data_IF_099067067830
#
_entry.id   IF_099067067830
#
_cell.length_a   1.000
_cell.length_b   1.000
_cell.length_c   1.000
_cell.angle_alpha   90.00
_cell.angle_beta   90.00
_cell.angle_gamma   90.00
#
_symmetry.space_group_name_H-M   'P 1'
#
loop_
_entity.id
_entity.type
_entity.pdbx_description
1 polymer ?
#
# COMPACT_ATOMS: atom_id res chain seq x y z
N UNK A 1 50.46 30.31 22.33
CA UNK A 1 49.29 29.55 22.23
C UNK A 1 48.58 29.40 21.46
N UNK A 2 48.42 28.76 20.50
CA UNK A 2 46.99 28.60 19.31
C UNK A 2 45.77 28.13 19.68
N UNK A 3 44.64 28.55 20.05
CA UNK A 3 43.35 27.91 20.37
C UNK A 3 42.99 27.59 19.17
N UNK A 4 42.14 26.00 19.17
CA UNK A 4 42.21 25.09 18.36
C UNK A 4 40.55 25.20 18.77
N UNK A 5 39.51 25.83 18.11
CA UNK A 5 38.58 26.68 17.98
C UNK A 5 37.88 24.68 17.24
N UNK A 6 37.29 23.66 18.37
CA UNK A 6 36.44 22.58 17.81
C UNK A 6 35.40 23.26 16.91
N UNK A 7 34.86 22.69 16.08
CA UNK A 7 33.68 22.87 15.42
C UNK A 7 32.72 21.53 16.19
N UNK A 8 32.29 21.50 17.01
CA UNK A 8 31.17 20.56 17.46
C UNK A 8 30.05 20.43 15.60
N UNK A 9 29.81 19.15 14.82
CA UNK A 9 28.77 19.07 13.88
C UNK A 9 28.34 18.36 14.68
N UNK A 10 27.09 19.28 14.99
CA UNK A 10 25.88 18.53 15.54
C UNK A 10 25.03 18.14 14.24
N UNK A 11 25.14 16.84 14.37
CA UNK A 11 24.17 15.92 13.60
C UNK A 11 22.63 15.29 14.07
N UNK A 12 21.60 16.53 13.49
CA UNK A 12 20.74 16.38 13.89
C UNK A 12 20.19 14.85 13.23
N UNK A 13 20.10 13.84 13.16
CA UNK A 13 19.50 12.81 12.95
C UNK A 13 17.91 12.80 13.51
N UNK A 14 16.72 13.58 12.42
CA UNK A 14 15.78 13.07 12.22
C UNK A 14 15.27 11.86 12.11
N UNK A 15 14.70 11.40 12.82
CA UNK A 15 13.66 10.25 12.41
C UNK A 15 12.91 10.19 11.72
N UNK A 16 13.46 10.13 9.71
CA UNK A 16 12.04 9.70 8.97
C UNK A 16 11.70 8.41 9.24
N UNK A 17 10.53 8.31 9.65
CA UNK A 17 9.96 7.01 9.13
C UNK A 17 10.08 6.27 7.59
N UNK A 18 11.69 5.79 7.20
CA UNK A 18 11.72 4.91 6.50
C UNK A 18 10.44 4.25 6.16
N UNK A 19 9.63 4.31 5.05
CA UNK A 19 8.79 3.56 4.10
C UNK A 19 9.36 2.40 3.41
N UNK A 20 9.82 1.30 4.49
CA UNK A 20 10.76 0.25 3.71
C UNK A 20 10.33 0.20 1.78
N UNK A 21 9.39 0.15 1.73
CA UNK A 21 8.42 0.01 0.32
C UNK A 21 9.21 0.50 -0.43
N UNK A 22 9.25 1.89 -0.49
CA UNK A 22 9.98 3.17 -1.60
C UNK A 22 11.13 3.85 -0.97
N UNK A 23 12.37 4.28 -1.83
CA UNK A 23 13.10 5.12 -1.28
C UNK A 23 13.46 5.98 -2.58
N UNK A 24 12.92 7.52 -1.54
CA UNK A 24 13.45 9.04 -2.99
C UNK A 24 15.11 9.30 -2.53
N UNK A 25 15.78 9.34 -3.88
CA UNK A 25 17.14 9.81 -3.73
C UNK A 25 17.49 10.54 -4.76
N UNK A 26 18.20 11.63 -4.07
CA UNK A 26 18.83 12.94 -5.24
C UNK A 26 20.40 12.75 -5.20
N UNK A 27 20.16 13.17 -7.05
CA UNK A 27 21.74 12.98 -7.37
C UNK A 27 22.54 13.98 -8.17
N UNK A 28 23.58 14.89 -7.74
CA UNK A 28 23.74 16.22 -8.50
C UNK A 28 24.49 15.85 -9.50
N UNK A 29 23.75 17.17 -10.18
CA UNK A 29 24.15 17.56 -11.79
C UNK A 29 24.78 18.87 -12.25
N UNK A 30 25.72 18.92 -13.17
CA UNK A 30 26.12 19.99 -13.17
C UNK A 30 25.22 21.25 -12.83
N UNK A 31 24.14 21.18 -13.38
CA UNK A 31 23.21 22.54 -13.12
C UNK A 31 21.89 22.02 -11.88
N UNK A 32 22.16 21.14 -10.91
CA UNK A 32 20.85 20.95 -10.08
C UNK A 32 20.92 19.42 -9.68
N UNK A 33 20.00 18.95 -9.66
CA UNK A 33 19.85 17.53 -9.27
C UNK A 33 18.60 16.80 -10.26
N UNK A 34 18.93 15.55 -10.19
CA UNK A 34 18.37 14.30 -10.49
C UNK A 34 17.40 14.01 -8.87
N UNK A 35 16.10 13.53 -9.56
CA UNK A 35 14.84 12.95 -8.40
C UNK A 35 14.82 11.71 -8.72
N UNK A 36 15.05 10.34 -8.08
CA UNK A 36 14.82 9.32 -7.85
C UNK A 36 14.25 8.70 -7.56
N UNK A 37 13.43 7.03 -7.63
CA UNK A 37 13.13 6.66 -7.15
C UNK A 37 13.64 5.02 -6.98
N UNK A 38 13.09 4.39 -5.91
CA UNK A 38 13.19 2.98 -5.71
C UNK A 38 12.04 2.49 -5.11
N UNK A 39 11.07 1.78 -6.02
CA UNK A 39 10.11 1.06 -5.46
C UNK A 39 10.33 -0.41 -5.51
N UNK A 40 10.15 -0.50 -4.02
CA UNK A 40 10.93 -2.10 -3.42
C UNK A 40 9.37 -3.02 -3.55
N UNK A 41 8.34 -2.70 -3.82
CA UNK A 41 6.94 -3.71 -4.15
C UNK A 41 7.00 -4.16 -5.02
N UNK A 42 6.20 -4.96 -5.21
CA UNK A 42 5.98 -6.47 -6.22
C UNK A 42 4.72 -5.77 -7.16
N UNK A 43 4.33 -4.35 -6.80
CA UNK A 43 3.27 -3.81 -7.48
C UNK A 43 4.21 -1.97 -7.90
N UNK A 44 2.56 -1.80 -9.12
CA UNK A 44 3.31 -0.13 -8.95
C UNK A 44 2.95 0.27 -7.95
N UNK A 45 3.62 2.14 -7.51
CA UNK A 45 3.33 2.39 -6.33
C UNK A 45 3.06 3.97 -7.10
N UNK A 46 2.65 4.98 -6.64
CA UNK A 46 2.60 6.17 -6.67
C UNK A 46 3.15 6.95 -5.48
N UNK A 47 4.27 8.23 -5.71
CA UNK A 47 4.42 8.99 -5.49
C UNK A 47 4.12 10.25 -5.45
N UNK A 48 3.37 11.16 -4.72
CA UNK A 48 3.47 12.71 -4.82
C UNK A 48 4.41 13.36 -4.08
N UNK A 49 4.76 14.19 -4.55
CA UNK A 49 5.98 14.94 -4.32
C UNK A 49 5.84 16.44 -4.48
N UNK A 50 5.90 16.89 -2.98
CA UNK A 50 5.81 18.51 -2.74
C UNK A 50 7.09 18.98 -2.72
N UNK A 51 7.49 19.92 -3.18
CA UNK A 51 9.22 20.68 -3.25
C UNK A 51 8.58 22.00 -2.73
N UNK A 52 9.53 21.85 -2.04
CA UNK A 52 9.93 23.63 -1.72
C UNK A 52 11.44 24.69 -2.56
N UNK A 53 11.63 25.29 -2.93
CA UNK A 53 12.49 25.25 -3.80
C UNK A 53 12.96 27.21 -3.92
N UNK A 54 14.32 27.13 -3.82
CA UNK A 54 14.95 28.17 -3.35
C UNK A 54 15.63 28.17 -4.72
N UNK A 55 15.39 29.29 -5.44
CA UNK A 55 16.52 29.85 -6.87
C UNK A 55 17.02 28.37 -7.88
N UNK A 56 15.48 27.48 -7.43
CA UNK A 56 15.35 26.52 -8.38
C UNK A 56 13.80 26.51 -8.91
N UNK A 57 13.81 25.77 -9.93
CA UNK A 57 12.76 24.89 -10.91
C UNK A 57 12.81 23.52 -10.84
N UNK A 58 11.23 22.97 -10.73
CA UNK A 58 11.10 21.97 -11.59
C UNK A 58 11.06 21.76 -12.35
N UNK A 59 11.51 20.37 -13.91
CA UNK A 59 11.70 20.35 -14.87
C UNK A 59 9.92 20.01 -15.01
N UNK A 60 9.61 19.35 -14.19
CA UNK A 60 8.21 18.04 -14.66
C UNK A 60 7.14 19.44 -13.70
N UNK A 61 6.89 20.21 -14.15
CA UNK A 61 5.85 21.38 -13.00
C UNK A 61 4.49 21.13 -12.78
N UNK A 62 4.11 20.25 -14.05
CA UNK A 62 2.44 20.04 -13.67
C UNK A 62 2.32 18.99 -12.83
N UNK A 63 3.44 18.00 -13.05
CA UNK A 63 3.14 16.42 -12.44
C UNK A 63 3.62 16.62 -10.60
N UNK A 64 2.70 16.41 -10.04
CA UNK A 64 3.45 15.91 -8.42
C UNK A 64 3.05 14.72 -8.58
N UNK A 65 2.22 14.26 -8.87
CA UNK A 65 2.30 12.31 -8.69
C UNK A 65 3.42 11.89 -10.28
N UNK A 66 4.41 11.08 -9.61
CA UNK A 66 5.10 9.88 -10.39
C UNK A 66 4.95 8.83 -9.79
N UNK A 67 4.51 8.01 -11.30
CA UNK A 67 3.88 6.62 -11.39
C UNK A 67 4.97 5.71 -11.13
N UNK A 68 5.76 4.68 -10.25
CA UNK A 68 6.85 4.38 -10.34
C UNK A 68 6.67 2.45 -10.51
N UNK A 69 7.46 2.28 -11.35
CA UNK A 69 7.27 0.52 -12.03
C UNK A 69 7.48 -0.26 -10.51
N UNK A 70 6.93 -1.78 -10.85
CA UNK A 70 7.19 -2.77 -10.12
C UNK A 70 8.42 -2.92 -9.90
N UNK A 71 9.06 -3.11 -8.45
CA UNK A 71 10.76 -3.62 -8.70
C UNK A 71 11.46 -2.72 -8.89
N UNK A 72 11.28 -1.39 -9.44
CA UNK A 72 12.59 -0.55 -10.15
C UNK A 72 12.96 -0.14 -9.48
N UNK A 73 14.35 -0.42 -9.26
CA UNK A 73 15.84 0.25 -8.26
C UNK A 73 15.77 1.42 -8.83
N UNK A 74 15.86 2.40 -10.03
CA UNK A 74 15.84 3.32 -10.38
C UNK A 74 15.00 3.42 -11.01
N UNK A 75 14.31 4.65 -10.91
CA UNK A 75 13.45 5.27 -12.10
C UNK A 75 13.36 7.08 -11.71
N UNK A 76 13.82 7.47 -12.69
CA UNK A 76 13.88 9.27 -12.74
C UNK A 76 12.25 10.00 -12.64
N UNK A 77 12.26 10.95 -11.28
CA UNK A 77 11.16 11.21 -11.38
C UNK A 77 10.97 12.67 -12.41
N UNK A 78 12.30 13.50 -12.16
CA UNK A 78 12.48 14.80 -12.05
C UNK A 78 13.89 15.08 -11.99
N UNK A 79 14.10 16.44 -12.46
CA UNK A 79 15.25 17.36 -13.08
C UNK A 79 15.26 18.61 -11.81
N UNK A 80 15.11 18.95 -10.73
CA UNK A 80 15.42 20.32 -10.21
C UNK A 80 17.01 20.99 -10.80
N UNK A 81 16.99 21.95 -11.99
CA UNK A 81 17.65 23.03 -12.19
C UNK A 81 17.67 24.47 -11.50
N UNK A 82 19.33 24.72 -11.65
CA UNK A 82 19.26 26.19 -10.52
C UNK A 82 18.64 27.49 -11.68
N UNK A 83 17.67 28.14 -10.95
CA UNK A 83 17.94 29.18 -12.18
C UNK A 83 19.02 30.46 -12.31
N UNK A 84 19.91 31.04 -11.03
CA UNK A 84 20.33 31.70 -11.21
C UNK A 84 21.65 30.87 -10.23
N UNK A 85 23.12 30.81 -11.40
CA UNK A 85 24.03 29.84 -10.97
C UNK A 85 24.41 31.25 -9.51
N UNK A 86 25.05 32.08 -9.56
CA UNK A 86 25.22 33.33 -8.77
C UNK A 86 24.72 33.51 -7.48
N UNK A 87 23.75 33.13 -7.14
CA UNK A 87 22.83 32.97 -6.13
C UNK A 87 22.29 31.54 -5.56
N UNK A 88 22.97 31.55 -4.01
CA UNK A 88 22.44 29.85 -3.45
C UNK A 88 21.52 29.84 -3.82
N UNK A 89 21.22 28.27 -3.57
CA UNK A 89 19.93 27.71 -4.07
C UNK A 89 19.57 26.42 -2.92
N UNK A 90 18.41 26.54 -2.78
CA UNK A 90 18.02 24.95 -1.93
C UNK A 90 16.81 24.43 -2.40
N UNK A 91 16.62 23.23 -2.07
CA UNK A 91 15.69 22.59 -2.39
C UNK A 91 15.37 21.43 -1.29
N UNK A 92 13.96 21.56 -0.37
CA UNK A 92 13.45 20.31 0.48
C UNK A 92 12.31 19.89 0.09
N UNK A 93 11.50 18.69 0.08
CA UNK A 93 10.39 17.64 -0.33
C UNK A 93 9.54 17.11 0.80
N UNK A 94 8.37 17.13 0.55
CA UNK A 94 7.89 15.88 1.56
C UNK A 94 6.87 15.24 0.22
N UNK A 95 6.73 13.63 1.19
CA UNK A 95 5.84 12.84 0.03
C UNK A 95 4.86 12.42 0.79
N UNK A 96 4.04 11.87 -0.16
CA UNK A 96 3.33 10.80 0.14
C UNK A 96 2.94 9.24 -0.93
N UNK A 97 2.56 8.28 -0.42
CA UNK A 97 2.84 7.20 -1.61
C UNK A 97 1.63 6.40 -1.07
N UNK A 98 0.99 5.96 -2.33
CA UNK A 98 -0.03 4.68 -2.39
C UNK A 98 0.40 3.70 -3.39
N UNK A 99 -0.53 2.34 -2.47
CA UNK A 99 -0.24 1.45 -3.53
C UNK A 99 -0.94 1.20 -5.64
N UNK A 100 -0.24 0.79 -6.53
CA UNK A 100 -1.09 1.54 -8.09
C UNK A 100 -0.94 3.02 -8.41
N UNK A 101 -1.32 2.92 -9.78
CA UNK A 101 -1.58 3.75 -10.49
C UNK A 101 -2.42 4.54 -10.02
N UNK A 102 -1.77 5.77 -9.50
CA UNK A 102 -2.62 6.81 -9.09
C UNK A 102 -3.68 7.36 -10.17
N UNK A 103 -3.06 7.66 -11.58
CA UNK A 103 -3.45 7.81 -12.65
C UNK A 103 -4.60 7.24 -13.39
N UNK A 104 -4.52 5.82 -12.88
CA UNK A 104 -5.39 4.75 -14.06
C UNK A 104 -6.95 4.92 -13.07
N UNK A 105 -7.71 5.91 -13.00
CA UNK A 105 -9.64 5.81 -13.02
C UNK A 105 -10.42 5.00 -13.88
N UNK A 106 -9.40 4.13 -14.95
CA UNK A 106 -10.43 3.53 -15.53
C UNK A 106 -10.80 2.17 -14.80
N UNK A 107 -11.66 1.41 -14.60
CA UNK A 107 -12.01 -0.38 -14.39
C UNK A 107 -12.88 -1.02 -15.17
N UNK A 108 -12.77 -1.82 -15.17
CA UNK A 108 -13.94 -3.06 -16.21
C UNK A 108 -15.20 -3.39 -14.92
N UNK A 109 -16.29 -2.50 -15.54
CA UNK A 109 -17.65 -3.19 -14.26
C UNK A 109 -17.90 -4.50 -14.78
N UNK A 110 -17.67 -5.18 -16.08
CA UNK A 110 -18.44 -6.27 -16.46
C UNK A 110 -16.99 -7.47 -16.05
N UNK A 111 -16.14 -7.44 -15.25
CA UNK A 111 -14.87 -8.19 -15.29
C UNK A 111 -15.68 -9.33 -14.19
N UNK A 112 -15.78 -10.68 -14.51
CA UNK A 112 -16.46 -11.25 -13.82
C UNK A 112 -15.46 -11.91 -12.26
N UNK A 113 -15.46 -11.55 -11.98
CA UNK A 113 -14.30 -11.59 -10.69
C UNK A 113 -15.26 -13.26 -10.04
N UNK A 114 -14.17 -13.75 -9.39
CA UNK A 114 -14.48 -15.22 -8.68
C UNK A 114 -14.93 -14.98 -7.34
N UNK A 115 -15.98 -15.58 -6.40
CA UNK A 115 -16.50 -15.41 -5.24
C UNK A 115 -15.30 -15.62 -4.13
N UNK A 116 -14.90 -15.09 -3.39
CA UNK A 116 -14.06 -15.09 -2.12
C UNK A 116 -13.97 -16.66 -1.29
N UNK A 117 -14.20 -17.74 -1.85
CA UNK A 117 -14.92 -19.05 -1.21
C UNK A 117 -14.93 -19.93 -2.34
N UNK A 118 -15.02 -21.36 -2.19
CA UNK A 118 -15.07 -22.29 -3.19
C UNK A 118 -16.37 -22.40 -3.96
N UNK A 119 -16.15 -22.73 -5.16
CA UNK A 119 -17.29 -23.24 -5.88
C UNK A 119 -18.46 -24.38 -5.16
N UNK A 120 -19.90 -24.06 -5.04
CA UNK A 120 -20.73 -24.48 -4.91
C UNK A 120 -20.77 -24.43 -3.65
N UNK A 121 -20.23 -23.76 -2.83
CA UNK A 121 -20.65 -22.67 -1.06
C UNK A 121 -21.42 -21.72 -1.24
N UNK A 122 -22.25 -21.17 -0.36
CA UNK A 122 -23.14 -20.48 -0.41
C UNK A 122 -23.15 -19.74 1.32
N UNK A 123 -22.90 -18.40 1.24
CA UNK A 123 -22.59 -17.36 2.39
C UNK A 123 -23.53 -16.24 2.51
N UNK A 124 -24.37 -16.11 3.65
CA UNK A 124 -25.22 -15.32 3.98
C UNK A 124 -24.10 -13.68 3.60
N UNK A 125 -24.40 -12.69 3.04
CA UNK A 125 -23.87 -11.24 3.14
C UNK A 125 -24.97 -10.47 4.74
N UNK A 126 -23.54 -10.70 5.17
CA UNK A 126 -24.24 -10.26 6.78
C UNK A 126 -23.84 -8.44 6.48
N UNK A 127 -22.98 -7.70 5.81
CA UNK A 127 -23.13 -6.35 5.49
C UNK A 127 -22.27 -6.10 4.18
N UNK A 128 -23.60 -4.83 3.48
CA UNK A 128 -23.19 -4.56 2.48
C UNK A 128 -22.23 -3.16 2.32
N UNK A 129 -22.16 -2.31 1.34
CA UNK A 129 -21.35 -1.07 0.90
C UNK A 129 -22.27 0.11 1.77
N UNK A 130 -21.34 0.82 2.01
CA UNK A 130 -22.22 2.01 2.69
C UNK A 130 -22.94 2.85 3.82
N UNK A 131 -22.63 1.02 4.59
CA UNK A 131 -23.19 1.27 5.89
C UNK A 131 -22.48 2.39 7.15
N UNK A 132 -23.44 3.11 7.49
CA UNK A 132 -23.23 4.65 8.03
C UNK A 132 -22.31 3.93 9.54
N UNK A 133 -22.10 2.39 9.98
CA UNK A 133 -21.41 2.14 11.05
C UNK A 133 -19.84 1.79 10.39
N UNK A 134 -19.44 0.82 10.14
CA UNK A 134 -18.26 0.48 10.01
C UNK A 134 -17.98 0.47 8.09
N UNK A 135 -18.74 0.20 7.33
CA UNK A 135 -18.82 0.38 6.00
C UNK A 135 -18.65 1.88 5.08
N UNK A 136 -17.62 2.76 5.59
CA UNK A 136 -17.86 4.16 5.47
C UNK A 136 -16.22 4.64 5.11
N UNK A 137 -16.50 5.82 4.22
CA UNK A 137 -15.17 6.19 4.29
C UNK A 137 -14.33 5.46 3.04
N UNK A 138 -12.68 5.03 3.85
CA UNK A 138 -12.15 4.25 3.41
C UNK A 138 -12.58 2.62 3.81
N UNK A 139 -13.58 2.57 3.60
CA UNK A 139 -14.23 0.63 3.78
C UNK A 139 -15.63 0.61 3.32
N UNK A 140 -15.86 2.05 2.75
CA UNK A 140 -17.26 1.99 1.85
C UNK A 140 -17.20 0.94 0.69
N UNK A 141 -16.06 0.38 0.14
CA UNK A 141 -16.66 -0.61 -0.73
C UNK A 141 -16.31 -2.02 -0.41
N UNK A 142 -16.75 -2.33 0.79
CA UNK A 142 -16.56 -3.33 1.91
C UNK A 142 -17.82 -3.97 2.16
N UNK A 143 -17.75 -5.72 1.76
CA UNK A 143 -19.02 -6.58 2.09
C UNK A 143 -18.39 -7.61 2.88
N UNK A 144 -19.22 -7.82 3.73
CA UNK A 144 -19.02 -8.92 4.88
C UNK A 144 -20.20 -10.25 4.69
N UNK A 145 -19.57 -11.26 4.60
CA UNK A 145 -19.91 -12.66 4.71
C UNK A 145 -19.94 -13.35 5.98
N UNK A 146 -21.20 -13.57 6.65
CA UNK A 146 -21.16 -14.78 7.63
C UNK A 146 -20.42 -16.04 7.38
N UNK A 147 -19.67 -16.52 7.51
CA UNK A 147 -18.70 -18.04 7.85
C UNK A 147 -18.18 -18.48 8.60
N UNK A 148 -18.56 -19.58 8.90
CA UNK A 148 -17.72 -20.61 9.72
C UNK A 148 -16.41 -20.16 9.80
N UNK A 149 -15.21 -20.29 10.83
CA UNK A 149 -13.97 -19.86 10.97
C UNK A 149 -13.50 -21.47 10.39
N UNK A 150 -12.19 -21.39 9.42
CA UNK A 150 -11.83 -22.36 8.85
C UNK A 150 -11.94 -22.79 7.02
N UNK A 151 -13.21 -22.16 7.18
CA UNK A 151 -13.38 -21.72 5.50
C UNK A 151 -12.58 -21.12 4.49
N UNK A 152 -12.18 -21.56 3.39
CA UNK A 152 -11.65 -21.46 2.29
C UNK A 152 -11.30 -20.27 1.90
N UNK A 153 -10.50 -19.20 1.95
CA UNK A 153 -10.49 -18.16 1.42
C UNK A 153 -10.19 -17.79 -0.11
N UNK A 154 -10.61 -17.68 -0.86
CA UNK A 154 -9.86 -17.76 -2.49
C UNK A 154 -9.65 -16.24 -2.99
N UNK A 155 -8.83 -16.03 -3.76
CA UNK A 155 -8.37 -14.71 -4.56
C UNK A 155 -9.76 -14.45 -5.10
N UNK A 156 -10.36 -13.54 -5.40
CA UNK A 156 -11.48 -12.46 -6.66
C UNK A 156 -10.70 -13.03 -7.75
N UNK A 157 -9.45 -12.45 -8.65
CA UNK A 157 -8.77 -12.77 -9.72
C UNK A 157 -7.28 -12.87 -9.06
N UNK A 158 -6.73 -13.12 -10.79
CA UNK A 158 -4.93 -12.89 -10.77
C UNK A 158 -4.54 -12.16 -10.33
N UNK A 159 -3.43 -12.16 -9.41
CA UNK A 159 -2.55 -10.77 -8.96
C UNK A 159 -1.55 -11.20 -8.07
N UNK A 160 -1.17 -10.24 -7.42
CA UNK A 160 0.03 -10.29 -6.96
C UNK A 160 0.20 -9.81 -4.77
N UNK A 161 1.08 -10.53 -4.22
CA UNK A 161 0.41 -10.43 -2.80
C UNK A 161 1.39 -9.26 -2.69
N UNK A 162 0.85 -8.31 -1.75
CA UNK A 162 1.77 -7.16 -1.72
C UNK A 162 1.71 -6.59 -0.33
N UNK A 163 1.02 -7.20 0.63
CA UNK A 163 0.96 -6.79 2.04
C UNK A 163 -0.12 -8.79 3.08
N UNK A 164 0.81 -8.81 3.87
CA UNK A 164 0.55 -10.15 4.72
C UNK A 164 0.30 -9.58 6.28
N UNK A 165 -0.71 -9.79 7.00
CA UNK A 165 -0.65 -9.38 8.46
C UNK A 165 -1.17 -11.19 8.70
N UNK A 166 0.06 -12.24 9.63
CA UNK A 166 -1.28 -13.19 9.81
C UNK A 166 -0.66 -13.70 11.25
N UNK A 167 -0.37 -12.60 12.37
CA UNK A 167 0.30 -12.72 13.70
C UNK A 167 -0.44 -13.00 14.84
N UNK A 168 -2.19 -12.10 14.63
CA UNK A 168 -2.68 -11.92 15.56
C UNK A 168 -3.63 -12.69 15.92
N UNK A 169 -4.23 -12.87 17.44
CA UNK A 169 -4.75 -13.72 17.78
C UNK A 169 -5.97 -13.55 18.61
N UNK A 170 -6.17 -11.70 18.79
CA UNK A 170 -7.10 -11.17 19.69
C UNK A 170 -7.97 -10.95 18.86
N UNK A 171 -9.10 -10.44 19.07
CA UNK A 171 -10.45 -10.21 18.62
C UNK A 171 -11.17 -9.15 20.26
N UNK A 172 -11.51 -8.68 19.71
CA UNK A 172 -12.85 -7.79 20.00
C UNK A 172 -13.88 -6.95 19.06
N UNK A 173 -15.55 -6.90 19.47
CA UNK A 173 -15.99 -5.47 19.30
C UNK A 173 -15.66 -4.16 19.27
N UNK A 174 -14.61 -3.99 18.92
CA UNK A 174 -14.33 -2.81 19.54
C UNK A 174 -13.56 -2.25 18.25
N UNK A 175 -13.20 -0.81 18.08
CA UNK A 175 -12.45 -0.37 17.06
C UNK A 175 -11.12 -0.27 17.60
N UNK A 176 -10.81 -0.04 18.18
CA UNK A 176 -9.06 -0.36 19.08
C UNK A 176 -8.76 -1.79 18.62
N UNK A 177 -9.42 -2.49 18.29
CA UNK A 177 -8.81 -3.97 17.57
C UNK A 177 -8.47 -4.27 16.35
N UNK A 178 -9.10 -2.72 15.56
CA UNK A 178 -8.18 -2.54 13.89
C UNK A 178 -6.67 -3.37 13.61
N UNK A 179 -6.08 -3.04 14.78
CA UNK A 179 -4.83 -3.25 15.37
C UNK A 179 -4.24 -4.55 15.15
N UNK A 180 -5.08 -5.78 15.33
CA UNK A 180 -5.10 -7.11 15.63
C UNK A 180 -6.03 -7.60 14.16
N UNK A 181 -6.27 -6.86 13.49
CA UNK A 181 -6.26 -7.47 11.96
C UNK A 181 -5.37 -8.18 11.25
N UNK A 182 -5.66 -9.78 11.24
CA UNK A 182 -5.10 -10.25 10.02
C UNK A 182 -5.47 -9.81 8.36
N UNK A 183 -4.64 -9.74 7.95
CA UNK A 183 -5.10 -9.10 6.41
C UNK A 183 -4.27 -9.98 5.52
N UNK A 184 -4.84 -10.03 4.00
CA UNK A 184 -4.42 -10.66 3.24
C UNK A 184 -4.46 -9.23 1.86
N UNK A 185 -3.36 -8.71 1.06
CA UNK A 185 -3.87 -7.31 0.08
C UNK A 185 -3.31 -8.16 -0.92
N UNK A 186 -3.93 -8.07 -2.43
CA UNK A 186 -3.74 -8.65 -3.25
C UNK A 186 -4.10 -7.34 -4.49
N UNK A 187 -2.86 -7.24 -5.24
CA UNK A 187 -2.94 -6.26 -6.09
C UNK A 187 -2.65 -6.87 -7.34
N UNK A 188 -4.39 -6.31 -8.40
CA UNK A 188 -4.32 -6.49 -9.73
C UNK A 188 -4.14 -6.20 -11.01
N UNK A 189 -3.51 -6.68 -12.23
CA UNK A 189 -3.43 -5.96 -13.19
C UNK A 189 -4.23 -4.59 -13.64
N UNK A 190 -5.64 -4.22 -12.86
CA UNK A 190 -6.32 -3.17 -13.83
C UNK A 190 -5.76 -2.25 -11.84
N UNK A 191 -4.96 -2.40 -11.44
CA UNK A 191 -5.01 -1.28 -10.35
C UNK A 191 -5.64 -1.43 -9.12
N UNK A 192 -6.65 -2.05 -9.09
CA UNK A 192 -7.54 -3.08 -7.95
C UNK A 192 -6.30 -3.05 -7.02
N UNK A 193 -7.27 -3.19 -5.80
CA UNK A 193 -6.38 -3.89 -4.21
C UNK A 193 -7.46 -4.76 -3.69
N UNK A 194 -7.58 -6.08 -3.86
CA UNK A 194 -8.52 -7.38 -2.68
C UNK A 194 -7.48 -7.13 -1.71
N UNK A 195 -8.69 -6.79 -0.32
CA UNK A 195 -8.20 -7.02 0.79
C UNK A 195 -9.12 -7.93 1.47
N UNK A 196 -9.01 -8.74 2.03
CA UNK A 196 -9.47 -10.11 2.61
C UNK A 196 -8.73 -9.97 4.29
N UNK A 197 -10.10 -9.87 5.24
CA UNK A 197 -9.95 -9.56 6.69
C UNK A 197 -10.33 -10.90 7.62
N UNK A 198 -10.04 -10.63 8.72
CA UNK A 198 -10.01 -11.48 9.44
C UNK A 198 -9.57 -12.96 9.64
N UNK A 199 -8.41 -13.16 9.14
CA UNK A 199 -8.09 -14.15 8.47
C UNK A 199 -6.74 -14.99 9.60
N UNK A 200 -6.76 -16.30 9.12
CA UNK A 200 -6.07 -17.31 10.14
C UNK A 200 -4.53 -16.87 10.62
N UNK A 201 -4.19 -17.27 11.81
CA UNK A 201 -2.33 -16.59 11.78
C UNK A 201 -1.50 -18.34 11.20
N UNK A 202 -0.28 -18.25 11.14
CA UNK A 202 0.43 -18.53 9.61
C UNK A 202 0.57 -20.22 10.70
N UNK A 203 0.43 -20.57 12.20
CA UNK A 203 0.99 -21.28 12.56
C UNK A 203 -0.08 -22.54 12.41
N UNK A 204 -1.10 -22.15 11.78
CA UNK A 204 -2.68 -23.03 11.77
C UNK A 204 -2.84 -23.24 10.40
N UNK A 205 -1.64 -22.95 9.76
CA UNK A 205 -1.63 -23.14 8.00
C UNK A 205 -2.07 -25.06 7.31
N UNK A 206 -2.96 -24.76 6.69
CA UNK A 206 -3.26 -25.94 5.90
C UNK A 206 -2.40 -25.97 4.96
N UNK A 207 -1.64 -26.94 3.99
CA UNK A 207 -0.96 -26.80 2.56
C UNK A 207 -1.94 -26.31 1.63
N UNK A 208 -1.68 -25.09 0.99
CA UNK A 208 -2.41 -24.50 0.10
C UNK A 208 -3.09 -23.49 0.46
N UNK A 209 -2.92 -22.62 2.00
CA UNK A 209 -4.23 -21.79 2.30
C UNK A 209 -2.98 -20.61 2.56
N UNK A 210 -2.18 -20.58 2.66
CA UNK A 210 -0.75 -19.65 2.42
C UNK A 210 0.16 -18.80 1.21
N UNK A 211 -0.26 -17.67 1.36
CA UNK A 211 0.54 -16.65 0.27
C UNK A 211 1.77 -15.65 1.19
N UNK A 212 2.48 -15.29 0.88
CA UNK A 212 3.32 -14.46 0.98
C UNK A 212 3.79 -13.28 0.48
N UNK A 213 4.12 -12.16 0.64
CA UNK A 213 4.43 -11.00 -0.01
C UNK A 213 5.30 -11.10 -1.21
N UNK A 214 5.23 -11.26 -2.74
CA UNK A 214 5.78 -11.52 -3.88
C UNK A 214 5.11 -12.37 -4.72
N UNK A 215 3.96 -13.45 -3.90
CA UNK A 215 3.34 -14.35 -4.07
C UNK A 215 2.58 -13.75 -5.61
N UNK A 216 2.76 -14.71 -6.98
CA UNK A 216 1.23 -14.62 -7.92
C UNK A 216 0.36 -15.46 -7.08
N UNK A 217 -1.13 -15.16 -7.43
CA UNK A 217 -2.37 -15.47 -7.23
C UNK A 217 -2.97 -15.70 -8.06
N UNK A 218 -3.36 -16.93 -8.59
CA UNK A 218 -4.65 -17.23 -10.00
C UNK A 218 -5.97 -16.84 -9.17
N UNK A 219 -7.17 -16.48 -10.01
CA UNK A 219 -8.27 -16.61 -9.69
C UNK A 219 -8.68 -17.60 -9.34
N UNK A 220 -9.60 -17.61 -7.97
CA UNK A 220 -9.82 -18.60 -7.33
C UNK A 220 -8.78 -19.62 -6.70
N UNK A 221 -7.59 -19.08 -6.33
CA UNK A 221 -6.59 -20.04 -5.70
C UNK A 221 -6.76 -19.70 -4.61
N UNK A 222 -6.47 -20.38 -3.27
CA UNK A 222 -7.08 -20.69 -1.74
C UNK A 222 -5.92 -19.85 -1.68
N UNK A 223 -6.07 -18.68 -0.65
CA UNK A 223 -5.09 -17.35 -0.32
C UNK A 223 -5.02 -17.70 1.15
N UNK A 224 -6.21 -17.91 2.27
CA UNK A 224 -6.37 -18.02 3.71
C UNK A 224 -7.38 -18.91 3.96
N UNK A 225 -7.64 -18.92 5.60
CA UNK A 225 -8.75 -19.80 5.95
C UNK A 225 -9.20 -18.47 6.66
N UNK A 226 -10.59 -19.27 7.07
CA UNK A 226 -11.54 -17.57 7.67
C UNK A 226 -11.05 -17.98 9.16
N UNK A 227 -11.25 -16.79 10.00
CA UNK A 227 -11.02 -17.07 11.66
C UNK A 227 -11.65 -15.93 12.18
N UNK A 228 -11.62 -15.88 13.80
CA UNK A 228 -12.05 -13.72 14.34
C UNK A 228 -11.27 -13.29 14.98
N UNK A 229 -10.21 -12.74 14.00
CA UNK A 229 -9.32 -12.05 14.54
C UNK A 229 -9.58 -10.56 14.06
N UNK A 230 -9.21 -9.95 15.15
CA UNK A 230 -9.30 -8.06 14.79
C UNK A 230 -10.70 -7.53 15.22
N UNK A 231 -11.21 -6.21 14.88
CA UNK A 231 -12.31 -5.72 15.28
C UNK A 231 -13.42 -6.69 14.53
N UNK A 232 -13.99 -7.54 15.33
CA UNK A 232 -15.24 -8.35 15.03
C UNK A 232 -16.05 -9.18 15.99
N UNK A 233 -17.00 -9.05 15.63
CA UNK A 233 -18.18 -9.61 16.42
C UNK A 233 -18.38 -10.84 16.55
N UNK A 234 -17.72 -11.70 15.13
CA UNK A 234 -18.28 -12.99 14.99
C UNK A 234 -17.65 -13.83 13.70
N UNK A 235 -17.45 -14.58 13.20
CA UNK A 235 -17.26 -15.60 12.58
C UNK A 235 -17.54 -14.95 11.08
N UNK A 236 -16.90 -14.08 10.37
CA UNK A 236 -17.05 -13.35 8.81
C UNK A 236 -15.33 -13.32 8.27
N UNK A 237 -16.02 -12.70 6.90
CA UNK A 237 -14.84 -12.52 5.84
C UNK A 237 -15.61 -11.15 5.89
N UNK A 238 -14.23 -10.05 5.86
CA UNK A 238 -14.81 -8.78 5.04
C UNK A 238 -14.07 -8.71 4.15
N UNK A 239 -14.36 -8.61 3.67
CA UNK A 239 -13.78 -8.05 1.62
C UNK A 239 -13.97 -7.24 0.85
N UNK A 240 -12.49 -6.32 0.71
CA UNK A 240 -13.05 -5.00 -0.01
C UNK A 240 -12.28 -5.11 -1.65
N UNK A 241 -12.62 -4.24 -2.44
CA UNK A 241 -11.99 -4.16 -4.06
C UNK A 241 -12.08 -2.90 -4.04
N UNK A 242 -11.00 -2.11 -4.21
CA UNK A 242 -10.93 -0.92 -4.15
C UNK A 242 -9.60 -0.11 -5.27
N UNK A 243 -9.39 0.68 -5.49
CA UNK A 243 -8.28 1.41 -5.62
C UNK A 243 -7.85 2.49 -4.79
N UNK A 244 -6.58 2.76 -4.63
CA UNK A 244 -5.84 3.75 -3.77
C UNK A 244 -5.47 5.24 -4.77
N UNK A 245 -5.88 6.13 -3.97
CA UNK A 245 -5.43 7.60 -4.35
C UNK A 245 -4.56 8.13 -3.52
N UNK A 246 -4.06 9.12 -4.24
CA UNK A 246 -3.23 10.30 -3.60
C UNK A 246 -4.08 11.46 -4.07
N UNK A 247 -4.83 12.51 -2.83
CA UNK A 247 -5.60 13.02 -2.95
C UNK A 247 -6.08 13.28 -1.66
#
# INVERSE_FOLDING_TARGET
MKKMIFHLLIVSSYNCYANDKLKLYTERINNGFNIYAYNYEFCSMSVFIEFDLLNMRNLNKENKVYVLEPSKKRQLLTTLKVKIHSKPYQFNFRYGTNYGNNNNKSYDFDYPYHLHFENGVSFKVSQGYNNKSTHYGINENSIDFSMPVGTKVTALSEGVVVKVIDYNTKNCNQKECLKYNNIVLVYHDDDTLAGYLHLKEIHLKEKGASVKVGDKVTKGQVIDLTVNTGWSSGPHLHVRLYKQFLG
#
